data_IF_059342423732
#
_entry.id   IF_059342423732
#
_cell.length_a   1.000
_cell.length_b   1.000
_cell.length_c   1.000
_cell.angle_alpha   90.00
_cell.angle_beta   90.00
_cell.angle_gamma   90.00
#
_symmetry.space_group_name_H-M   'P 1'
#
loop_
_entity.id
_entity.type
_entity.pdbx_description
1 polymer ?
#
# COMPACT_ATOMS: atom_id res chain seq x y z
N UNK A 1 27.46 -6.92 -16.94
CA UNK A 1 25.91 -7.64 -17.10
C UNK A 1 25.21 -8.00 -18.30
N UNK A 2 24.89 -9.84 -18.46
CA UNK A 2 24.20 -10.10 -19.60
C UNK A 2 22.73 -9.69 -19.46
N UNK A 3 22.19 -8.84 -20.22
CA UNK A 3 20.50 -8.44 -20.53
C UNK A 3 19.63 -10.15 -21.08
N UNK A 4 18.88 -10.52 -20.83
CA UNK A 4 18.25 -11.77 -20.99
C UNK A 4 17.19 -10.90 -22.27
N UNK A 5 17.38 -11.09 -22.93
CA UNK A 5 16.67 -10.90 -24.29
C UNK A 5 15.44 -11.66 -25.09
N UNK A 6 14.14 -11.63 -24.68
CA UNK A 6 13.52 -12.41 -25.62
C UNK A 6 14.12 -13.08 -26.71
N UNK A 7 13.26 -14.13 -27.14
CA UNK A 7 14.03 -15.34 -28.21
C UNK A 7 13.57 -14.04 -29.87
N UNK A 8 12.60 -13.65 -29.62
CA UNK A 8 12.10 -12.75 -30.72
C UNK A 8 12.94 -12.12 -31.48
N UNK A 9 13.09 -10.95 -30.00
CA UNK A 9 13.73 -9.68 -30.34
C UNK A 9 15.31 -10.36 -31.02
N UNK A 10 16.20 -11.13 -30.07
CA UNK A 10 17.59 -11.73 -30.38
C UNK A 10 17.33 -12.31 -31.93
N UNK A 11 16.30 -12.89 -32.44
CA UNK A 11 16.10 -13.27 -33.90
C UNK A 11 15.73 -12.01 -34.61
N UNK A 12 14.76 -11.07 -34.83
CA UNK A 12 14.97 -9.37 -35.12
C UNK A 12 16.53 -8.48 -35.19
N UNK A 13 17.19 -8.99 -34.01
CA UNK A 13 18.46 -8.57 -34.24
C UNK A 13 19.62 -8.76 -34.76
N UNK A 14 19.29 -10.57 -34.94
CA UNK A 14 20.25 -10.93 -36.10
C UNK A 14 20.11 -10.44 -37.34
N UNK A 15 18.65 -10.58 -37.88
CA UNK A 15 18.09 -10.20 -39.33
C UNK A 15 18.80 -9.12 -39.73
N UNK A 16 18.51 -8.20 -38.67
CA UNK A 16 18.95 -6.32 -39.32
C UNK A 16 20.28 -6.29 -39.26
N UNK A 17 21.25 -7.22 -38.11
CA UNK A 17 22.70 -7.36 -38.47
C UNK A 17 23.10 -7.89 -39.73
N UNK A 18 22.26 -8.88 -39.91
CA UNK A 18 22.71 -9.59 -41.37
C UNK A 18 22.32 -8.46 -42.95
N UNK A 19 21.28 -8.05 -42.93
CA UNK A 19 20.83 -6.95 -43.60
C UNK A 19 21.62 -5.68 -44.11
N UNK A 20 21.97 -5.43 -42.51
CA UNK A 20 23.01 -3.89 -42.81
C UNK A 20 24.46 -4.00 -42.85
N UNK A 21 24.92 -5.63 -42.68
CA UNK A 21 26.40 -5.78 -42.76
C UNK A 21 26.88 -5.05 -41.18
N UNK A 22 26.40 -4.60 -40.20
CA UNK A 22 26.78 -4.84 -38.81
C UNK A 22 26.67 -5.46 -37.65
N UNK A 23 27.01 -5.25 -36.75
CA UNK A 23 27.08 -6.06 -35.22
C UNK A 23 25.97 -5.80 -35.15
N UNK A 24 25.69 -7.02 -33.87
CA UNK A 24 24.37 -7.02 -33.33
C UNK A 24 24.39 -5.58 -32.27
N UNK A 25 25.53 -5.43 -31.52
CA UNK A 25 25.78 -4.22 -30.70
C UNK A 25 25.26 -2.76 -31.19
N UNK A 26 26.12 -2.94 -32.71
CA UNK A 26 25.77 -1.47 -33.56
C UNK A 26 24.04 -1.36 -33.54
N UNK A 27 23.06 -2.33 -34.16
CA UNK A 27 21.87 -2.16 -34.42
C UNK A 27 21.23 -1.85 -33.36
N UNK A 28 21.98 -2.56 -32.11
CA UNK A 28 21.19 -1.95 -30.63
C UNK A 28 21.53 -1.11 -30.64
N UNK A 29 22.45 -0.06 -30.33
CA UNK A 29 22.99 1.26 -30.37
C UNK A 29 22.14 2.24 -31.21
N UNK A 30 22.29 2.03 -32.31
CA UNK A 30 21.68 2.83 -33.54
C UNK A 30 20.30 2.97 -32.55
N UNK A 31 19.66 1.79 -32.83
CA UNK A 31 17.78 1.58 -32.39
C UNK A 31 17.46 2.22 -31.24
N UNK A 32 18.65 2.60 -30.01
CA UNK A 32 18.98 3.15 -28.95
C UNK A 32 18.69 4.73 -28.97
N UNK A 33 20.21 4.96 -30.34
CA UNK A 33 20.06 6.95 -30.21
C UNK A 33 19.04 7.42 -31.19
N UNK A 34 18.16 6.27 -32.14
CA UNK A 34 17.08 6.98 -32.77
C UNK A 34 15.81 7.28 -31.97
N UNK A 35 16.04 6.04 -31.12
CA UNK A 35 14.51 6.36 -30.08
C UNK A 35 14.86 7.35 -28.82
N UNK A 36 16.14 8.04 -28.85
CA UNK A 36 16.47 8.91 -27.79
C UNK A 36 16.23 10.30 -28.90
N UNK A 37 16.71 10.23 -30.28
CA UNK A 37 16.62 11.48 -30.62
C UNK A 37 14.68 11.79 -31.50
N UNK A 38 13.83 10.70 -31.02
CA UNK A 38 12.60 10.19 -31.59
C UNK A 38 11.54 10.64 -30.58
N UNK A 39 12.28 10.53 -29.15
CA UNK A 39 11.37 10.47 -28.27
C UNK A 39 11.75 12.14 -27.65
N UNK A 40 10.69 13.09 -27.57
CA UNK A 40 10.77 14.07 -27.16
C UNK A 40 11.07 14.27 -25.51
N UNK A 41 12.18 15.35 -25.03
CA UNK A 41 11.81 15.17 -23.31
C UNK A 41 10.83 15.09 -22.86
N UNK A 42 9.94 15.70 -23.36
CA UNK A 42 8.10 16.44 -23.37
C UNK A 42 7.72 15.01 -22.67
N UNK A 43 8.00 13.71 -23.23
CA UNK A 43 7.47 12.61 -23.20
C UNK A 43 7.54 11.50 -21.98
N UNK A 44 9.11 11.90 -21.30
CA UNK A 44 9.39 11.45 -20.43
C UNK A 44 9.47 12.30 -19.21
N UNK A 45 9.08 13.54 -19.25
CA UNK A 45 8.75 14.86 -18.16
C UNK A 45 6.95 14.11 -17.43
N UNK A 46 6.29 14.32 -19.04
CA UNK A 46 4.87 13.98 -18.10
C UNK A 46 5.07 12.85 -18.33
N UNK A 47 5.72 11.73 -18.35
CA UNK A 47 5.32 10.14 -17.40
C UNK A 47 5.65 10.22 -16.58
N UNK A 48 6.79 11.04 -16.10
CA UNK A 48 7.24 11.45 -14.61
C UNK A 48 6.64 11.74 -13.92
N UNK A 49 5.76 12.91 -14.66
CA UNK A 49 4.90 13.69 -13.85
C UNK A 49 3.68 12.44 -13.19
N UNK A 50 3.04 12.20 -14.50
CA UNK A 50 1.98 11.13 -14.31
C UNK A 50 2.29 10.05 -12.46
N UNK A 51 3.88 9.68 -12.78
CA UNK A 51 4.22 8.25 -12.08
C UNK A 51 4.49 9.27 -10.46
N UNK A 52 4.78 10.71 -10.37
CA UNK A 52 4.81 11.23 -9.19
C UNK A 52 3.12 11.51 -8.78
N UNK A 53 2.28 11.89 -9.56
CA UNK A 53 0.66 12.03 -9.51
C UNK A 53 0.43 10.98 -8.74
N UNK A 54 0.57 9.64 -9.18
CA UNK A 54 -0.08 8.30 -8.96
C UNK A 54 0.70 8.07 -7.51
N UNK A 55 1.91 8.16 -7.11
CA UNK A 55 2.72 7.93 -5.97
C UNK A 55 1.93 8.66 -4.96
N UNK A 56 1.57 9.99 -5.24
CA UNK A 56 0.97 10.85 -3.93
C UNK A 56 -0.27 10.42 -4.05
N UNK A 57 -1.05 9.88 -4.80
CA UNK A 57 -2.48 9.34 -4.18
C UNK A 57 -2.47 8.31 -3.53
N UNK A 58 -1.68 7.13 -4.23
CA UNK A 58 -1.51 6.06 -2.95
C UNK A 58 -0.54 6.27 -1.73
N UNK A 59 0.07 7.40 -1.72
CA UNK A 59 0.45 7.94 -0.34
C UNK A 59 -0.31 8.58 0.30
N UNK A 60 -1.28 8.90 -0.13
CA UNK A 60 -2.93 9.56 0.56
C UNK A 60 -3.57 8.85 0.86
N UNK A 61 -3.64 7.20 0.55
CA UNK A 61 -4.56 6.64 0.69
C UNK A 61 -4.35 5.65 1.53
N UNK A 62 -2.59 5.35 1.84
CA UNK A 62 -1.79 4.83 2.65
C UNK A 62 -2.34 5.03 4.45
N UNK A 63 -1.75 6.77 3.78
CA UNK A 63 -1.72 7.43 4.92
C UNK A 63 -3.73 7.50 5.89
N UNK A 64 -4.84 7.77 4.81
CA UNK A 64 -6.28 7.55 5.61
C UNK A 64 -5.76 6.42 5.92
N UNK A 65 -5.42 5.13 5.47
CA UNK A 65 -5.68 3.89 6.14
C UNK A 65 -4.71 3.88 6.96
N UNK A 66 -3.70 4.33 7.54
CA UNK A 66 -3.46 3.89 9.00
C UNK A 66 -4.04 4.71 9.66
N UNK A 67 -4.71 6.06 9.48
CA UNK A 67 -4.92 6.86 10.46
C UNK A 67 -6.46 6.53 10.67
N UNK A 68 -7.65 5.85 10.25
CA UNK A 68 -8.74 4.43 10.07
C UNK A 68 -8.34 3.82 11.01
N UNK A 69 -6.98 2.86 10.64
CA UNK A 69 -6.89 1.70 11.82
C UNK A 69 -6.47 2.31 13.11
N UNK A 70 -5.75 3.09 13.62
CA UNK A 70 -5.19 3.94 14.80
C UNK A 70 -6.57 4.22 15.33
N UNK A 71 -7.30 5.26 14.84
CA UNK A 71 -8.90 5.11 15.53
C UNK A 71 -9.17 4.00 16.25
N UNK A 72 -9.81 2.98 15.28
CA UNK A 72 -10.28 1.60 15.56
C UNK A 72 -9.43 0.82 16.45
N UNK A 73 -7.35 0.95 16.91
CA UNK A 73 -7.16 0.47 18.16
C UNK A 73 -7.56 1.20 19.12
N UNK A 74 -7.26 2.61 19.02
CA UNK A 74 -7.48 3.40 20.21
C UNK A 74 -8.89 3.24 20.50
N UNK A 75 -9.83 3.46 20.04
CA UNK A 75 -11.62 2.59 20.24
C UNK A 75 -11.96 1.18 21.07
N UNK A 76 -10.60 0.85 20.46
CA UNK A 76 -11.10 -0.69 21.57
C UNK A 76 -10.39 -0.88 22.77
N UNK A 77 -8.76 -0.28 22.54
CA UNK A 77 -8.28 0.05 23.47
C UNK A 77 -9.23 0.93 24.96
N UNK A 78 -9.95 1.92 24.56
CA UNK A 78 -10.53 2.76 25.49
C UNK A 78 -11.76 2.10 26.27
N UNK A 79 -12.32 0.95 25.05
CA UNK A 79 -13.36 -0.14 25.35
C UNK A 79 -13.07 -0.86 26.14
N UNK A 80 -12.31 -1.47 26.42
CA UNK A 80 -10.96 -2.46 27.31
C UNK A 80 -10.92 -1.67 28.26
N UNK A 81 -10.51 -0.98 28.71
CA UNK A 81 -10.57 -0.10 29.85
C UNK A 81 -11.66 0.43 30.59
N UNK A 82 -12.14 0.89 29.81
CA UNK A 82 -14.05 1.09 30.62
C UNK A 82 -14.23 -0.07 31.17
N UNK A 83 -14.47 -1.51 30.44
CA UNK A 83 -14.64 -2.62 31.06
C UNK A 83 -13.83 -3.09 32.22
N UNK A 84 -12.62 -2.80 32.34
CA UNK A 84 -12.30 -3.20 33.57
C UNK A 84 -12.70 -2.13 34.72
N UNK A 85 -12.61 -0.65 34.26
CA UNK A 85 -12.86 -0.05 35.26
C UNK A 85 -14.55 -0.64 35.57
N UNK A 86 -15.61 -0.85 35.01
CA UNK A 86 -16.83 -1.55 35.56
C UNK A 86 -16.64 -2.74 36.19
N UNK A 87 -16.06 -3.60 35.86
CA UNK A 87 -15.72 -4.73 36.57
C UNK A 87 -15.25 -4.87 37.87
N UNK A 88 -14.38 -4.13 38.21
CA UNK A 88 -13.55 -3.51 39.39
C UNK A 88 -15.01 -2.75 40.48
N UNK A 89 -15.48 -2.18 39.58
CA UNK A 89 -16.76 -1.23 40.17
C UNK A 89 -17.73 -2.68 40.74
N UNK A 90 -17.95 -3.25 39.81
CA UNK A 90 -19.59 -4.31 40.18
C UNK A 90 -18.30 -5.13 41.09
N UNK A 91 -16.92 -5.98 41.21
CA UNK A 91 -16.61 -6.42 41.73
C UNK A 91 -16.61 -5.78 43.41
N UNK A 92 -16.32 -4.42 43.65
CA UNK A 92 -16.43 -3.83 44.86
C UNK A 92 -17.82 -3.15 45.43
N UNK A 93 -18.84 -2.92 44.91
CA UNK A 93 -20.13 -3.15 44.45
C UNK A 93 -21.20 -3.88 43.92
N UNK A 94 -21.59 -5.29 45.00
CA UNK A 94 -22.26 -6.73 44.35
C UNK A 94 -23.84 -6.08 44.16
N UNK A 95 -23.96 -4.97 45.36
CA UNK A 95 -25.10 -4.72 45.14
C UNK A 95 -25.99 -4.16 43.86
N UNK A 96 -25.04 -3.38 43.42
CA UNK A 96 -25.12 -2.80 42.36
C UNK A 96 -25.94 -3.69 40.78
N UNK A 97 -25.33 -4.81 41.22
CA UNK A 97 -25.66 -5.76 39.96
C UNK A 97 -27.18 -6.55 39.78
N UNK A 98 -27.05 -5.93 38.56
CA UNK A 98 -28.62 -6.22 38.42
C UNK A 98 -29.49 -7.74 38.78
N UNK A 99 -30.70 -8.05 39.23
CA UNK A 99 -30.43 -9.57 39.71
C UNK A 99 -31.01 -10.55 38.29
N UNK A 100 -30.02 -11.70 38.17
CA UNK A 100 -30.10 -12.42 36.79
C UNK A 100 -28.85 -12.18 36.11
N UNK A 101 -27.96 -11.24 36.45
CA UNK A 101 -26.47 -10.74 35.94
C UNK A 101 -25.68 -10.73 36.26
N UNK A 102 -24.27 -11.25 36.02
CA UNK A 102 -23.05 -11.17 36.59
C UNK A 102 -22.35 -9.73 36.35
N UNK A 103 -21.16 -9.64 37.18
CA UNK A 103 -20.19 -8.38 36.84
C UNK A 103 -19.54 -8.20 36.03
N UNK A 104 -19.53 -9.44 35.03
CA UNK A 104 -18.79 -9.35 33.54
C UNK A 104 -19.91 -8.72 32.61
N UNK A 105 -21.06 -9.62 32.64
CA UNK A 105 -21.87 -8.62 31.92
C UNK A 105 -22.63 -7.27 31.99
N UNK A 106 -22.66 -6.93 33.59
CA UNK A 106 -23.04 -5.36 33.02
C UNK A 106 -21.67 -4.97 33.05
N UNK A 107 -20.53 -5.34 33.04
CA UNK A 107 -19.30 -4.43 33.21
C UNK A 107 -18.91 -4.41 31.79
N UNK A 108 -19.40 -5.36 31.17
CA UNK A 108 -19.34 -5.76 29.31
C UNK A 108 -20.64 -4.74 28.68
N UNK A 109 -21.77 -5.23 29.39
CA UNK A 109 -23.04 -3.64 28.76
C UNK A 109 -22.58 -2.38 29.37
N UNK A 110 -21.54 -1.81 30.07
CA UNK A 110 -21.62 -0.30 30.44
C UNK A 110 -20.57 -0.20 29.69
N UNK A 111 -19.36 -0.57 29.33
CA UNK A 111 -18.54 -0.49 28.50
C UNK A 111 -18.89 -0.24 27.15
N UNK A 112 -19.83 -1.31 26.58
CA UNK A 112 -20.11 -0.74 25.62
C UNK A 112 -20.86 0.11 25.15
N UNK A 113 -21.83 0.34 26.22
CA UNK A 113 -22.58 1.98 26.13
C UNK A 113 -21.49 3.17 26.54
N UNK A 114 -20.63 3.10 26.91
CA UNK A 114 -20.18 4.30 26.65
C UNK A 114 -18.97 4.63 25.93
N UNK A 115 -19.06 4.05 24.79
CA UNK A 115 -18.41 4.57 23.73
C UNK A 115 -19.55 5.38 22.68
#
# INVERSE_FOLDING_TARGET
>A
MKLKLPRQLRRALRQRAEQTGTSRGEVVLEALKQHLETTPPIAVEARLRCVEAQLALLQSQLQIGEVAAAGHRDASEARKQAYQQWLRHFEAHPDEIESGRDAHEMAALKAATAA
#
